data_IF_603475614943
#
_entry.id   IF_603475614943
#
_cell.length_a   1.000
_cell.length_b   1.000
_cell.length_c   1.000
_cell.angle_alpha   90.00
_cell.angle_beta   90.00
_cell.angle_gamma   90.00
#
_symmetry.space_group_name_H-M   'P 1'
#
loop_
_entity.id
_entity.type
_entity.pdbx_description
1 polymer ?
#
# COMPACT_ATOMS: atom_id res chain seq x y z
N UNK A 1 5.49 7.62 -28.05
CA UNK A 1 7.01 6.62 -28.65
C UNK A 1 7.53 5.99 -27.39
N UNK A 2 7.02 4.55 -27.68
CA UNK A 2 8.71 4.26 -26.39
C UNK A 2 9.86 4.05 -26.57
N UNK A 3 10.84 3.79 -25.68
CA UNK A 3 11.88 4.63 -25.78
C UNK A 3 12.71 3.40 -25.24
N UNK A 4 13.34 3.03 -26.16
CA UNK A 4 14.56 1.65 -26.57
C UNK A 4 15.42 1.26 -25.47
N UNK A 5 16.10 2.79 -25.03
CA UNK A 5 17.00 2.78 -24.30
C UNK A 5 16.43 2.67 -22.63
N UNK A 6 15.40 3.43 -22.23
CA UNK A 6 14.51 2.93 -20.98
C UNK A 6 14.19 1.69 -20.80
N UNK A 7 13.80 1.09 -21.87
CA UNK A 7 13.58 -0.61 -21.92
C UNK A 7 14.79 -1.51 -21.43
N UNK A 8 15.75 -1.24 -22.03
CA UNK A 8 17.25 -1.27 -21.48
C UNK A 8 17.16 -1.63 -20.88
N UNK A 9 17.22 -0.49 -19.91
CA UNK A 9 17.55 0.24 -18.73
C UNK A 9 16.90 -0.74 -17.43
N UNK A 10 16.11 -1.06 -17.93
CA UNK A 10 14.99 -1.59 -17.16
C UNK A 10 15.48 -3.32 -17.20
N UNK A 11 15.30 -3.65 -18.06
CA UNK A 11 16.05 -5.30 -17.94
C UNK A 11 16.91 -5.34 -17.19
N UNK A 12 17.99 -4.06 -17.41
CA UNK A 12 19.58 -4.59 -16.56
C UNK A 12 19.29 -4.13 -14.93
N UNK A 13 18.27 -3.30 -14.64
CA UNK A 13 17.98 -2.98 -13.47
C UNK A 13 16.97 -4.60 -12.41
N UNK A 14 16.02 -4.72 -13.39
CA UNK A 14 15.31 -5.80 -13.19
C UNK A 14 16.19 -7.52 -12.71
N UNK A 15 17.13 -7.58 -13.59
CA UNK A 15 18.31 -8.66 -13.70
C UNK A 15 19.53 -8.23 -12.28
N UNK A 16 19.52 -7.00 -11.99
CA UNK A 16 20.15 -7.01 -10.73
C UNK A 16 19.24 -7.08 -9.50
N UNK A 17 18.46 -7.12 -9.70
CA UNK A 17 17.08 -6.76 -8.35
C UNK A 17 16.87 -8.56 -8.12
N UNK A 18 16.95 -9.24 -8.96
CA UNK A 18 16.51 -10.64 -8.99
C UNK A 18 18.02 -11.40 -8.74
N UNK A 19 18.94 -11.19 -9.33
CA UNK A 19 20.11 -11.62 -8.93
C UNK A 19 20.50 -11.62 -7.35
N UNK A 20 19.91 -10.30 -6.84
CA UNK A 20 20.49 -10.05 -5.74
C UNK A 20 19.94 -10.55 -4.52
N UNK A 21 18.74 -11.68 -5.15
CA UNK A 21 17.65 -12.43 -4.26
C UNK A 21 17.43 -13.67 -4.72
N UNK A 22 18.51 -14.20 -5.58
CA UNK A 22 18.64 -15.76 -5.76
C UNK A 22 19.09 -16.21 -4.54
N UNK A 23 18.03 -17.67 -4.21
CA UNK A 23 18.12 -18.40 -3.25
C UNK A 23 17.54 -17.77 -1.88
N UNK A 24 16.43 -17.06 -2.15
CA UNK A 24 15.71 -16.33 -1.00
C UNK A 24 14.15 -15.97 -2.02
N UNK A 25 13.35 -15.42 -1.35
CA UNK A 25 11.96 -15.16 -1.77
C UNK A 25 12.36 -13.42 -1.47
N UNK A 26 11.64 -12.19 -2.56
CA UNK A 26 12.06 -11.53 -2.75
C UNK A 26 11.55 -10.82 -1.44
N UNK A 27 11.52 -9.89 -0.87
CA UNK A 27 11.34 -8.97 0.06
C UNK A 27 10.00 -8.08 -0.35
N UNK A 28 9.30 -7.37 0.65
CA UNK A 28 8.17 -6.64 -0.10
C UNK A 28 8.74 -4.70 -0.93
N UNK A 29 9.95 -4.86 -0.31
CA UNK A 29 10.45 -3.53 -1.23
C UNK A 29 11.04 -3.90 -2.15
N UNK A 30 11.50 -4.81 -2.65
CA UNK A 30 11.98 -5.48 -3.87
C UNK A 30 10.73 -6.03 -5.14
N UNK A 31 10.17 -6.33 -4.11
CA UNK A 31 8.68 -6.68 -5.12
C UNK A 31 8.22 -5.14 -5.39
N UNK A 32 8.18 -3.94 -4.53
CA UNK A 32 7.72 -2.57 -5.25
C UNK A 32 8.76 -1.55 -6.28
N UNK A 33 9.80 -2.39 -5.84
CA UNK A 33 10.72 -1.48 -6.71
C UNK A 33 10.72 -2.47 -8.42
N UNK A 34 10.43 -3.93 -8.30
CA UNK A 34 9.86 -4.26 -9.77
C UNK A 34 9.05 -3.69 -10.34
N UNK A 35 7.91 -3.07 -9.49
CA UNK A 35 6.80 -3.12 -10.39
C UNK A 35 7.02 -1.58 -10.72
N UNK A 36 7.54 -0.57 -9.73
CA UNK A 36 7.99 0.66 -9.82
C UNK A 36 9.08 0.94 -11.17
N UNK A 37 9.81 0.19 -10.94
CA UNK A 37 11.24 0.54 -12.56
C UNK A 37 10.51 0.07 -13.65
N UNK A 38 9.49 -0.58 -13.39
CA UNK A 38 8.19 -0.77 -14.91
C UNK A 38 7.52 0.77 -15.31
N UNK A 39 7.12 1.58 -14.03
CA UNK A 39 6.59 2.30 -14.12
C UNK A 39 7.27 3.28 -14.43
N UNK A 40 8.66 3.68 -14.38
CA UNK A 40 9.76 4.54 -14.21
C UNK A 40 9.78 4.60 -16.27
N UNK A 41 9.84 3.54 -16.70
CA UNK A 41 9.39 3.49 -17.86
C UNK A 41 8.55 4.14 -19.06
N UNK A 42 7.51 4.51 -18.63
CA UNK A 42 6.09 4.74 -19.39
C UNK A 42 6.27 6.58 -19.05
N UNK A 43 7.46 7.14 -17.90
CA UNK A 43 7.35 8.47 -18.35
C UNK A 43 7.91 9.01 -19.52
N UNK A 44 7.25 10.04 -20.24
CA UNK A 44 7.20 10.71 -21.73
C UNK A 44 7.13 12.35 -21.00
N UNK A 45 8.02 13.25 -21.82
CA UNK A 45 7.88 14.44 -22.06
C UNK A 45 8.24 15.18 -20.36
N UNK A 46 8.29 14.89 -19.57
CA UNK A 46 8.76 15.19 -17.92
C UNK A 46 7.10 15.08 -17.43
N UNK A 47 6.33 14.38 -18.26
CA UNK A 47 5.12 13.66 -17.67
C UNK A 47 4.87 12.46 -16.99
N UNK A 48 4.49 12.06 -16.19
CA UNK A 48 4.25 11.08 -15.30
C UNK A 48 2.90 10.70 -15.57
N UNK A 49 3.48 9.34 -16.85
CA UNK A 49 2.07 8.57 -17.40
C UNK A 49 1.65 7.32 -16.41
N UNK A 50 2.48 6.93 -15.34
CA UNK A 50 2.37 5.89 -14.31
C UNK A 50 2.48 6.57 -13.36
N UNK A 51 1.36 6.29 -11.93
CA UNK A 51 1.54 6.48 -10.95
C UNK A 51 0.97 5.10 -10.36
N UNK A 52 1.80 4.81 -9.04
CA UNK A 52 1.82 3.29 -8.47
C UNK A 52 0.83 4.03 -6.91
N UNK A 53 0.01 2.85 -6.44
CA UNK A 53 -0.19 3.14 -4.70
C UNK A 53 0.32 1.20 -4.05
N UNK A 54 1.15 1.64 -3.55
CA UNK A 54 1.45 0.32 -2.77
C UNK A 54 0.28 -0.13 -1.51
N UNK A 55 0.05 -0.86 -1.10
CA UNK A 55 -0.85 -0.75 0.05
C UNK A 55 -0.19 -2.45 0.52
N UNK A 56 0.20 -2.00 2.28
CA UNK A 56 1.32 -2.79 3.01
C UNK A 56 0.61 -3.05 4.56
N UNK A 57 0.57 -4.20 5.24
CA UNK A 57 0.35 -3.65 6.37
C UNK A 57 0.99 -3.02 7.09
N UNK A 58 0.41 -2.38 8.23
CA UNK A 58 0.89 -1.60 9.10
C UNK A 58 2.57 -1.81 9.87
N UNK A 59 2.47 -3.09 10.33
CA UNK A 59 3.80 -3.50 10.72
C UNK A 59 4.46 -4.21 9.88
N UNK A 60 4.11 -3.81 8.64
CA UNK A 60 5.49 -4.14 7.32
C UNK A 60 6.38 -3.20 7.21
N UNK A 61 7.58 -2.80 8.64
CA UNK A 61 8.48 -1.85 8.85
C UNK A 61 9.32 -2.09 7.64
N UNK A 62 9.65 -2.73 6.89
CA UNK A 62 10.42 -2.77 5.66
C UNK A 62 9.83 -1.62 4.81
N UNK A 63 8.67 -1.86 4.01
CA UNK A 63 7.89 -1.62 3.15
C UNK A 63 7.47 0.15 3.65
N UNK A 64 7.07 0.11 5.22
CA UNK A 64 7.15 1.55 5.52
C UNK A 64 8.27 2.27 5.74
N UNK A 65 9.73 2.11 5.50
CA UNK A 65 10.45 2.69 6.14
C UNK A 65 11.66 2.90 4.38
N UNK A 66 11.12 2.75 3.56
CA UNK A 66 11.48 2.06 1.97
C UNK A 66 11.61 3.59 1.27
N UNK A 67 11.02 4.39 2.14
CA UNK A 67 11.16 5.74 1.62
C UNK A 67 12.17 6.54 2.17
N UNK A 68 12.15 6.10 3.54
CA UNK A 68 13.23 6.90 4.33
C UNK A 68 14.58 7.38 3.97
N UNK A 69 14.95 8.26 4.45
CA UNK A 69 16.05 8.88 3.49
C UNK A 69 16.74 8.67 2.43
N UNK A 70 15.93 8.68 1.29
CA UNK A 70 15.49 8.48 0.09
C UNK A 70 16.44 9.56 -0.72
N UNK A 71 16.16 10.74 -0.16
CA UNK A 71 17.04 11.81 -0.40
C UNK A 71 17.92 11.93 0.24
N UNK A 72 19.35 12.19 0.10
CA UNK A 72 20.43 12.44 0.64
C UNK A 72 21.62 13.56 0.06
N UNK A 73 22.48 14.36 1.02
CA UNK A 73 22.90 15.03 0.61
C UNK A 73 24.57 14.72 -0.18
N UNK A 74 25.04 15.28 -1.03
CA UNK A 74 26.29 14.46 -1.29
C UNK A 74 27.77 15.74 0.01
N UNK A 75 28.32 14.80 -0.49
CA UNK A 75 29.56 15.79 -0.17
C UNK A 75 30.10 17.01 0.13
N UNK A 76 29.17 17.68 -1.12
CA UNK A 76 29.18 19.04 -1.48
C UNK A 76 27.65 20.25 -1.33
N UNK A 77 26.76 19.04 -0.51
CA UNK A 77 25.62 19.78 -0.01
C UNK A 77 24.75 19.67 -0.77
N UNK A 78 24.93 18.68 -2.44
CA UNK A 78 23.77 18.86 -3.17
C UNK A 78 22.53 17.38 -2.67
N UNK A 79 21.61 18.10 -2.77
CA UNK A 79 20.24 16.36 -2.47
C UNK A 79 20.35 15.77 -3.42
N UNK A 80 20.95 14.61 -3.58
CA UNK A 80 20.31 13.63 -4.65
C UNK A 80 19.70 12.29 -4.08
N UNK A 81 19.14 12.10 -5.12
CA UNK A 81 18.42 10.76 -4.79
C UNK A 81 19.08 9.31 -4.96
N UNK A 82 18.66 8.07 -3.92
CA UNK A 82 19.65 6.96 -3.76
C UNK A 82 19.01 6.50 -5.26
N UNK A 83 20.20 6.17 -5.88
CA UNK A 83 19.80 5.73 -7.61
C UNK A 83 19.32 3.94 -7.60
N UNK A 84 19.65 3.42 -6.47
CA UNK A 84 18.99 2.16 -6.15
C UNK A 84 17.25 1.96 -5.64
N UNK A 85 17.15 2.74 -5.04
CA UNK A 85 15.66 3.47 -4.75
C UNK A 85 14.93 4.26 -5.21
N UNK A 86 15.49 4.89 -6.20
CA UNK A 86 14.99 6.12 -6.88
C UNK A 86 13.62 5.68 -7.70
N UNK A 87 13.48 4.75 -7.69
CA UNK A 87 11.95 4.46 -8.86
C UNK A 87 10.65 3.94 -7.61
N UNK A 88 10.79 4.27 -6.36
CA UNK A 88 9.89 4.19 -5.17
C UNK A 88 9.20 5.73 -5.32
N UNK A 89 9.82 6.60 -5.67
CA UNK A 89 9.24 7.70 -6.03
C UNK A 89 7.96 7.65 -6.95
N UNK A 90 7.85 6.66 -7.83
CA UNK A 90 6.35 6.56 -8.57
C UNK A 90 5.46 5.95 -8.38
N UNK A 91 5.33 5.73 -6.74
CA UNK A 91 4.34 5.45 -6.09
C UNK A 91 3.91 5.92 -4.70
N UNK A 92 2.68 5.93 -3.83
CA UNK A 92 2.59 6.49 -2.73
C UNK A 92 2.37 4.94 -1.85
N UNK A 93 2.91 5.03 -0.74
CA UNK A 93 3.04 4.15 0.25
C UNK A 93 1.89 4.51 1.13
N UNK A 94 1.11 3.41 1.26
CA UNK A 94 -0.09 3.51 2.43
C UNK A 94 -0.25 2.28 2.90
N UNK A 95 0.03 2.57 4.44
CA UNK A 95 -0.49 1.76 6.07
C UNK A 95 -1.49 1.50 6.24
N UNK A 96 -1.81 0.09 5.50
CA UNK A 96 -3.13 -0.83 6.13
C UNK A 96 -3.69 -1.00 7.44
N UNK A 97 -4.10 -0.58 8.50
CA UNK A 97 -4.77 -1.03 9.51
C UNK A 97 -5.56 -2.30 9.48
N UNK A 98 -5.83 -3.25 9.67
CA UNK A 98 -7.01 -4.43 10.09
C UNK A 98 -7.54 -4.56 11.21
N UNK A 99 -7.00 -3.91 11.84
CA UNK A 99 -7.57 -3.10 13.70
C UNK A 99 -7.51 -2.03 13.89
N UNK A 100 -8.32 -1.93 15.18
CA UNK A 100 -7.76 -0.27 15.35
C UNK A 100 -6.54 -0.09 16.58
N UNK A 101 -6.13 0.99 15.47
CA UNK A 101 -4.26 1.31 15.85
C UNK A 101 -4.52 1.82 17.26
N UNK A 102 -3.87 1.73 18.07
CA UNK A 102 -3.41 2.54 19.56
C UNK A 102 -3.19 4.05 19.18
N UNK A 103 -3.65 4.99 19.67
CA UNK A 103 -3.32 6.58 19.60
C UNK A 103 -2.03 7.05 19.45
N UNK A 104 -0.70 6.05 20.49
CA UNK A 104 0.56 6.04 19.99
C UNK A 104 0.92 5.72 18.72
N UNK A 105 0.30 4.16 17.94
CA UNK A 105 0.86 4.16 17.30
C UNK A 105 0.70 4.96 16.01
N UNK A 106 -1.03 5.09 16.02
CA UNK A 106 -1.69 6.60 14.94
C UNK A 106 -0.72 8.05 14.94
N UNK A 107 -0.44 8.33 16.43
CA UNK A 107 0.35 9.62 16.61
C UNK A 107 1.91 9.65 15.80
N UNK A 108 2.76 8.20 16.34
CA UNK A 108 4.05 8.15 15.37
C UNK A 108 3.74 8.01 13.72
N UNK A 109 2.63 7.31 13.29
CA UNK A 109 2.70 7.36 11.58
C UNK A 109 2.17 8.54 11.05
N UNK A 110 1.35 9.32 11.91
CA UNK A 110 0.80 10.87 11.60
C UNK A 110 2.18 11.66 11.24
N UNK A 111 3.30 11.51 12.95
CA UNK A 111 4.52 12.44 12.63
C UNK A 111 5.41 12.15 11.62
N UNK A 112 5.57 10.67 10.81
CA UNK A 112 6.38 10.73 10.42
C UNK A 112 5.90 10.72 8.77
N UNK A 113 4.68 10.81 8.81
CA UNK A 113 3.81 11.49 7.16
C UNK A 113 3.97 12.95 7.15
N UNK A 114 4.04 13.86 8.09
CA UNK A 114 4.39 15.28 8.65
C UNK A 114 5.93 15.71 8.19
N UNK A 115 6.52 14.83 8.71
CA UNK A 115 8.23 15.39 7.83
C UNK A 115 9.00 14.83 6.64
N UNK A 116 8.24 13.36 6.45
CA UNK A 116 8.30 12.96 5.16
C UNK A 116 7.41 13.48 3.77
N UNK A 117 6.64 13.61 4.11
CA UNK A 117 5.43 14.20 3.15
C UNK A 117 5.06 12.38 2.65
N UNK A 118 5.36 11.58 3.11
CA UNK A 118 5.03 10.03 2.55
C UNK A 118 4.05 9.15 3.50
N UNK A 119 3.39 7.81 3.21
CA UNK A 119 2.68 7.56 4.21
C UNK A 119 1.62 8.19 4.49
N UNK A 120 0.36 7.55 3.51
CA UNK A 120 -1.09 7.15 3.43
C UNK A 120 -1.42 6.36 4.65
N UNK A 121 -2.20 6.56 5.36
CA UNK A 121 -3.08 5.94 6.07
C UNK A 121 -4.36 5.45 5.74
N UNK A 122 -4.42 4.20 5.42
CA UNK A 122 -6.09 3.51 5.40
C UNK A 122 -6.44 2.85 6.55
N UNK A 123 -7.56 2.53 7.23
CA UNK A 123 -8.42 1.40 7.70
C UNK A 123 -9.01 0.29 7.11
N UNK A 124 -8.87 -0.34 6.93
CA UNK A 124 -9.55 -1.36 6.62
C UNK A 124 -11.20 -1.55 7.06
N UNK A 125 -11.42 -1.52 8.23
CA UNK A 125 -12.45 -1.84 8.16
C UNK A 125 -13.52 -0.72 7.98
N UNK A 126 -13.01 0.07 7.96
CA UNK A 126 -13.63 1.32 7.79
C UNK A 126 -14.26 1.34 5.98
N UNK A 127 -12.82 0.93 5.19
CA UNK A 127 -13.09 0.98 3.40
C UNK A 127 -14.06 -0.09 3.45
N UNK A 128 -14.13 -1.46 4.19
CA UNK A 128 -15.18 -2.63 4.16
C UNK A 128 -16.91 -1.94 4.15
N UNK A 129 -16.37 -1.22 5.35
CA UNK A 129 -17.89 -0.21 5.33
C UNK A 129 -18.81 0.00 4.81
N UNK A 130 -17.86 1.22 4.02
CA UNK A 130 -18.45 1.97 3.02
C UNK A 130 -18.12 1.21 1.73
N UNK A 131 -17.50 0.55 1.68
CA UNK A 131 -18.01 -0.09 0.22
C UNK A 131 -19.32 -1.17 0.31
N UNK A 132 -19.50 -1.63 1.00
CA UNK A 132 -21.00 -2.02 1.42
C UNK A 132 -21.79 -1.36 2.00
N UNK A 133 -22.01 -0.45 1.03
CA UNK A 133 -23.08 1.25 1.68
C UNK A 133 -24.70 0.45 1.34
N UNK A 134 -24.73 -0.32 0.15
CA UNK A 134 -26.18 -0.81 -0.07
C UNK A 134 -26.57 -1.60 1.12
N UNK A 135 -25.50 -2.23 1.93
CA UNK A 135 -26.11 -3.17 3.12
C UNK A 135 -26.05 -2.36 4.62
N UNK A 136 -24.96 -1.60 4.71
CA UNK A 136 -24.52 -0.53 5.38
C UNK A 136 -25.13 0.65 5.28
N UNK A 137 -26.25 1.10 5.23
CA UNK A 137 -27.17 1.98 4.63
C UNK A 137 -26.82 3.30 5.59
N UNK A 138 -26.79 3.36 7.29
CA UNK A 138 -26.98 4.37 8.21
C UNK A 138 -25.60 4.17 9.02
N UNK A 139 -24.92 5.00 9.09
CA UNK A 139 -23.46 5.51 10.12
C UNK A 139 -23.71 4.25 11.54
N UNK A 140 -25.23 4.17 12.00
CA UNK A 140 -25.30 3.22 13.54
C UNK A 140 -24.90 1.65 12.94
N UNK A 141 -25.47 1.20 11.69
CA UNK A 141 -24.64 -0.01 10.79
C UNK A 141 -23.25 -0.27 10.17
N UNK A 142 -22.87 0.81 10.10
CA UNK A 142 -21.71 0.94 9.77
C UNK A 142 -20.56 0.77 11.04
N UNK A 143 -21.12 1.64 11.79
CA UNK A 143 -19.91 1.18 13.26
C UNK A 143 -20.13 0.09 13.76
N UNK A 144 -21.36 -0.64 13.79
CA UNK A 144 -21.44 -1.83 14.27
C UNK A 144 -21.02 -2.89 13.59
N UNK A 145 -20.41 -3.15 12.71
CA UNK A 145 -19.75 -3.36 11.53
C UNK A 145 -18.86 -3.42 11.92
N UNK A 146 -17.90 -2.55 11.76
CA UNK A 146 -16.77 -2.05 12.29
C UNK A 146 -16.40 -2.64 13.35
N UNK A 147 -17.03 -2.25 14.48
CA UNK A 147 -16.88 -3.10 16.15
C UNK A 147 -16.33 -4.64 16.09
N UNK A 148 -17.64 -5.27 15.41
CA UNK A 148 -17.70 -6.35 15.45
C UNK A 148 -16.39 -7.38 13.93
N UNK A 149 -15.84 -6.24 13.52
CA UNK A 149 -14.77 -6.45 12.91
C UNK A 149 -13.45 -6.64 13.25
N UNK A 150 -13.60 -5.56 14.65
CA UNK A 150 -12.24 -5.24 15.09
C UNK A 150 -12.25 -6.28 16.07
N UNK A 151 -13.20 -6.61 16.74
CA UNK A 151 -13.13 -7.33 17.77
C UNK A 151 -13.27 -8.64 17.86
N UNK A 152 -14.01 -8.85 16.91
CA UNK A 152 -14.50 -10.22 16.40
C UNK A 152 -13.50 -11.07 15.05
N UNK A 153 -12.99 -10.28 14.13
CA UNK A 153 -12.53 -10.80 13.31
C UNK A 153 -13.67 -10.52 11.54
N UNK A 154 -13.08 -10.79 11.03
CA UNK A 154 -13.41 -10.76 9.59
C UNK A 154 -15.08 -11.60 9.55
N UNK A 155 -14.51 -13.07 9.47
CA UNK A 155 -15.60 -13.95 10.02
C UNK A 155 -17.12 -13.87 10.06
N UNK A 156 -16.39 -13.29 11.66
CA UNK A 156 -17.46 -12.77 12.63
C UNK A 156 -18.76 -11.82 11.59
N UNK A 157 -17.80 -10.69 11.12
CA UNK A 157 -18.33 -9.93 10.71
C UNK A 157 -19.10 -10.18 9.50
N UNK A 158 -18.99 -11.00 8.69
CA UNK A 158 -19.37 -12.23 7.37
C UNK A 158 -21.09 -12.20 7.96
N UNK A 159 -20.75 -13.03 9.47
CA UNK A 159 -21.91 -13.62 9.76
C UNK A 159 -22.95 -12.79 10.65
N UNK A 160 -22.21 -11.36 10.70
CA UNK A 160 -23.39 -10.52 11.23
C UNK A 160 -24.24 -9.86 9.95
N UNK A 161 -23.44 -9.81 8.52
CA UNK A 161 -23.90 -9.25 7.36
C UNK A 161 -25.07 -10.21 7.51
N UNK A 162 -25.13 -11.57 7.04
CA UNK A 162 -25.75 -12.94 6.63
C UNK A 162 -27.22 -12.67 7.45
N UNK A 163 -26.97 -12.49 8.87
CA UNK A 163 -27.88 -12.22 10.03
C UNK A 163 -28.78 -11.46 9.36
N UNK A 164 -28.18 -9.52 9.48
CA UNK A 164 -28.91 -8.72 9.03
C UNK A 164 -29.71 -8.41 7.42
N UNK A 165 -29.36 -8.89 6.60
CA UNK A 165 -29.54 -8.31 5.56
C UNK A 165 -30.26 -10.30 4.59
N UNK A 166 -29.93 -10.89 5.58
CA UNK A 166 -30.24 -12.32 4.82
C UNK A 166 -29.31 -12.86 4.04
N UNK A 167 -29.35 -14.36 3.52
CA UNK A 167 -28.26 -14.82 3.41
C UNK A 167 -27.59 -14.18 1.87
N UNK A 168 -25.96 -14.15 2.30
CA UNK A 168 -25.63 -13.69 0.71
C UNK A 168 -24.90 -15.03 0.39
N UNK A 169 -24.41 -15.09 -0.70
CA UNK A 169 -24.14 -16.41 -1.15
C UNK A 169 -22.25 -15.83 -0.68
N UNK A 170 -21.51 -17.56 -0.50
CA UNK A 170 -20.34 -17.28 0.17
C UNK A 170 -19.31 -16.38 -1.17
N UNK A 171 -19.42 -16.90 -2.35
CA UNK A 171 -18.35 -15.89 -3.06
C UNK A 171 -18.55 -14.26 -3.41
N UNK A 172 -20.06 -13.65 -3.37
CA UNK A 172 -20.34 -12.66 -2.54
C UNK A 172 -19.88 -12.17 -1.47
N UNK A 173 -19.88 -12.99 -0.57
CA UNK A 173 -19.07 -12.52 1.05
C UNK A 173 -18.06 -12.41 0.47
N UNK A 174 -16.91 -13.38 0.45
CA UNK A 174 -15.95 -13.12 0.25
C UNK A 174 -15.39 -11.84 -0.54
N UNK A 175 -16.15 -11.97 -1.93
CA UNK A 175 -16.02 -10.64 -2.63
C UNK A 175 -16.25 -9.25 -2.05
N UNK A 176 -17.17 -9.02 -0.87
CA UNK A 176 -17.29 -7.92 -0.42
C UNK A 176 -16.62 -7.52 1.12
N UNK A 177 -16.02 -9.02 1.33
CA UNK A 177 -15.09 -8.60 2.72
C UNK A 177 -13.73 -8.52 2.31
N UNK A 178 -13.38 -9.34 0.93
CA UNK A 178 -12.10 -9.27 0.55
C UNK A 178 -11.10 -8.62 -0.17
N UNK A 179 -11.49 -7.39 -0.35
CA UNK A 179 -11.04 -6.29 -0.96
C UNK A 179 -9.93 -5.78 -0.29
N UNK A 180 -9.88 -5.84 1.06
CA UNK A 180 -8.66 -5.20 1.31
C UNK A 180 -8.00 -6.14 2.45
#
# INVERSE_FOLDING_TARGET
MANPVKLKDLYGRVARLLGKAVGRRLTSVECCLLIDEAAVTIVAGNIRRSAGMRQFAFNDTSAAGAKDNLWQQDADGNWRIDPERDALRMANHTRVYHTRPSREVLLEAVTRQFHSGEGAIQFAPEAIARSNADLLSTPELRREFIDIYCDQGKEEAGRWLNLNHGPIADDELEHRLGRY
#
